data_IF_550787622458
#
_entry.id   IF_550787622458
#
_cell.length_a   1.000
_cell.length_b   1.000
_cell.length_c   1.000
_cell.angle_alpha   90.00
_cell.angle_beta   90.00
_cell.angle_gamma   90.00
#
_symmetry.space_group_name_H-M   'P 1'
#
loop_
_entity.id
_entity.type
_entity.pdbx_description
1 polymer ?
#
# COMPACT_ATOMS: atom_id res chain seq x y z
N UNK A 1 -62.02 -13.99 41.55
CA UNK A 1 -60.97 -13.71 41.20
C UNK A 1 -60.14 -12.92 40.16
N UNK A 2 -60.10 -11.61 39.77
CA UNK A 2 -59.61 -11.27 38.70
C UNK A 2 -58.17 -11.35 38.74
N UNK A 3 -57.47 -11.99 37.53
CA UNK A 3 -56.13 -11.95 37.39
C UNK A 3 -56.21 -10.94 36.12
N UNK A 4 -54.88 -9.86 36.65
CA UNK A 4 -54.48 -8.89 35.56
C UNK A 4 -53.70 -9.55 34.93
N UNK A 5 -53.24 -9.94 33.41
CA UNK A 5 -51.89 -10.22 33.16
C UNK A 5 -51.55 -8.68 32.89
N UNK A 6 -50.08 -8.44 33.42
CA UNK A 6 -49.63 -7.22 32.80
C UNK A 6 -48.85 -7.41 31.57
N UNK A 7 -48.58 -6.92 30.73
CA UNK A 7 -48.28 -6.66 29.13
C UNK A 7 -47.04 -6.34 29.85
N UNK A 8 -46.03 -6.60 29.42
CA UNK A 8 -44.33 -5.98 29.58
C UNK A 8 -44.03 -5.48 27.87
N UNK A 9 -43.93 -4.31 27.87
CA UNK A 9 -43.52 -3.96 26.79
C UNK A 9 -41.76 -3.67 26.56
N UNK A 10 -41.35 -4.28 25.83
CA UNK A 10 -40.01 -4.57 25.62
C UNK A 10 -39.53 -3.27 24.75
N UNK A 11 -38.99 -2.33 24.76
CA UNK A 11 -38.65 -0.93 24.38
C UNK A 11 -37.09 -1.15 23.42
N UNK A 12 -37.03 -1.77 22.43
CA UNK A 12 -35.85 -2.18 21.55
C UNK A 12 -35.27 -0.64 21.42
N UNK A 13 -34.21 0.04 21.73
CA UNK A 13 -33.74 1.12 21.32
C UNK A 13 -32.77 0.55 20.20
N UNK A 14 -32.70 1.16 19.15
CA UNK A 14 -31.27 1.04 18.17
C UNK A 14 -30.40 1.52 18.43
N UNK A 15 -29.28 0.62 18.60
CA UNK A 15 -28.06 0.80 18.64
C UNK A 15 -27.57 1.57 17.69
N UNK A 16 -27.74 2.99 17.39
CA UNK A 16 -26.74 3.67 16.56
C UNK A 16 -25.22 3.31 16.70
N UNK A 17 -24.80 2.07 15.99
CA UNK A 17 -23.24 1.45 15.74
C UNK A 17 -22.67 2.58 14.94
N UNK A 18 -22.36 3.75 15.48
CA UNK A 18 -21.76 4.86 14.30
C UNK A 18 -20.44 4.01 14.18
N UNK A 19 -20.20 3.32 13.03
CA UNK A 19 -18.75 3.28 12.50
C UNK A 19 -17.42 4.31 12.37
N UNK A 20 -17.38 4.33 13.44
CA UNK A 20 -16.11 5.18 13.43
C UNK A 20 -14.78 4.09 12.78
N UNK A 21 -14.42 4.56 11.25
CA UNK A 21 -13.79 3.86 10.98
C UNK A 21 -12.16 4.12 10.94
N UNK A 22 -11.96 3.20 12.09
CA UNK A 22 -10.55 2.76 12.57
C UNK A 22 -9.56 2.59 11.28
N UNK A 23 -8.64 3.43 11.21
CA UNK A 23 -7.54 2.72 10.30
C UNK A 23 -6.91 1.40 10.66
N UNK A 24 -7.32 0.66 9.95
CA UNK A 24 -6.39 -0.78 10.64
C UNK A 24 -5.04 -0.91 9.90
N UNK A 25 -4.06 -0.39 10.84
CA UNK A 25 -2.75 -0.32 10.67
C UNK A 25 -2.56 -2.02 9.94
N UNK A 26 -2.02 -1.69 8.78
CA UNK A 26 -1.42 -2.52 7.87
C UNK A 26 -0.80 -4.04 8.83
N UNK A 27 -1.22 -5.40 8.76
CA UNK A 27 -0.48 -6.09 9.50
C UNK A 27 0.18 -7.04 8.53
N UNK A 28 2.13 -7.13 8.97
CA UNK A 28 2.73 -7.78 7.99
C UNK A 28 1.96 -9.43 7.83
N UNK A 29 2.21 -9.21 6.51
CA UNK A 29 2.34 -11.09 6.10
C UNK A 29 3.27 -11.52 6.39
N UNK A 30 3.91 -12.99 7.28
CA UNK A 30 4.86 -13.31 7.27
C UNK A 30 5.84 -13.68 6.04
N UNK A 31 4.66 -13.95 4.91
CA UNK A 31 5.39 -14.61 4.10
C UNK A 31 6.17 -13.88 2.70
N UNK A 32 6.05 -12.43 3.17
CA UNK A 32 7.16 -11.41 2.29
C UNK A 32 8.57 -11.35 2.99
N UNK A 33 8.72 -11.79 4.22
CA UNK A 33 10.13 -11.76 5.18
C UNK A 33 10.78 -12.97 4.80
N UNK A 34 9.98 -14.51 4.80
CA UNK A 34 10.27 -15.38 4.85
C UNK A 34 10.96 -15.59 3.24
N UNK A 35 10.88 -14.67 2.00
CA UNK A 35 11.53 -14.31 0.71
C UNK A 35 12.50 -13.82 0.77
N UNK A 36 12.56 -12.48 1.59
CA UNK A 36 13.90 -11.31 1.64
C UNK A 36 14.80 -11.94 2.84
N UNK A 37 16.05 -12.56 2.70
CA UNK A 37 17.06 -12.48 3.74
C UNK A 37 16.97 -10.90 4.40
N UNK A 38 17.53 -10.72 5.63
CA UNK A 38 17.81 -9.22 6.28
C UNK A 38 19.24 -8.84 5.63
N UNK A 39 19.07 -7.91 5.13
CA UNK A 39 20.03 -7.06 4.11
C UNK A 39 19.40 -5.79 3.62
N UNK A 40 20.53 -5.36 3.23
CA UNK A 40 20.32 -3.80 2.06
C UNK A 40 20.60 -4.73 0.43
N UNK A 41 19.66 -3.97 -0.15
CA UNK A 41 19.30 -4.29 -1.63
C UNK A 41 19.87 -2.83 -2.43
N UNK A 42 21.30 -3.14 -3.29
CA UNK A 42 22.22 -2.03 -3.51
C UNK A 42 21.32 -1.85 -4.96
N UNK A 43 20.38 -2.90 -5.75
CA UNK A 43 20.30 -3.43 -7.00
C UNK A 43 19.03 -3.68 -6.99
N UNK A 44 18.22 -3.26 -8.41
CA UNK A 44 17.02 -4.34 -8.43
C UNK A 44 17.51 -6.01 -8.85
N UNK A 45 18.68 -5.73 -9.46
CA UNK A 45 19.24 -7.65 -9.40
C UNK A 45 19.35 -8.14 -7.99
N UNK A 46 20.18 -7.28 -6.95
CA UNK A 46 19.90 -8.23 -5.65
C UNK A 46 18.93 -8.48 -4.87
N UNK A 47 17.56 -7.26 -5.39
CA UNK A 47 16.44 -7.58 -4.98
C UNK A 47 15.70 -8.98 -5.93
N UNK A 48 15.78 -9.05 -6.86
CA UNK A 48 15.46 -9.93 -7.49
C UNK A 48 15.70 -11.36 -7.74
N UNK A 49 16.66 -11.34 -7.27
CA UNK A 49 17.71 -12.80 -7.07
C UNK A 49 17.41 -12.83 -5.52
N UNK A 50 16.45 -12.32 -4.38
CA UNK A 50 16.57 -12.17 -3.43
C UNK A 50 18.00 -12.43 -2.22
N UNK A 51 18.90 -11.53 -3.22
CA UNK A 51 20.39 -11.74 -2.26
C UNK A 51 20.85 -10.21 -2.52
N UNK A 52 21.21 -10.10 -0.94
CA UNK A 52 21.58 -8.74 -0.22
C UNK A 52 22.66 -8.47 -0.42
N UNK A 53 23.29 -7.27 -0.81
CA UNK A 53 24.65 -6.51 -1.19
C UNK A 53 25.42 -6.38 0.01
N UNK A 54 24.55 -6.32 1.00
CA UNK A 54 25.34 -5.87 2.47
C UNK A 54 24.18 -6.54 3.62
N UNK A 55 24.71 -6.99 4.52
CA UNK A 55 24.19 -7.57 5.51
C UNK A 55 24.54 -7.05 7.34
N UNK A 56 25.11 -5.39 6.98
CA UNK A 56 25.09 -4.64 8.20
C UNK A 56 23.91 -3.81 8.37
N UNK A 57 24.14 -3.87 10.01
CA UNK A 57 22.97 -3.16 10.76
C UNK A 57 22.72 -2.33 10.24
N UNK A 58 21.30 -1.34 10.64
CA UNK A 58 20.50 -0.15 10.14
C UNK A 58 19.41 -0.30 11.31
N UNK A 59 19.31 1.40 11.53
CA UNK A 59 17.88 1.53 12.48
C UNK A 59 17.10 2.03 11.26
N UNK A 60 15.90 1.63 11.48
CA UNK A 60 14.50 2.20 11.04
C UNK A 60 13.57 3.61 11.61
N UNK A 61 13.52 4.68 10.97
CA UNK A 61 12.66 5.61 11.75
C UNK A 61 11.17 5.95 10.46
N UNK A 62 10.34 6.20 11.52
CA UNK A 62 8.96 6.70 10.50
C UNK A 62 8.83 7.91 10.64
N UNK A 63 7.73 8.64 9.91
CA UNK A 63 7.00 9.82 10.11
C UNK A 63 5.49 9.47 11.06
N UNK A 64 4.81 10.25 11.24
CA UNK A 64 3.80 10.07 12.18
C UNK A 64 2.66 9.04 11.21
N UNK A 65 2.43 9.24 9.95
CA UNK A 65 1.52 8.48 9.63
C UNK A 65 1.86 7.00 8.94
N UNK A 66 3.73 6.89 9.74
CA UNK A 66 3.92 5.42 9.45
C UNK A 66 4.35 4.67 7.94
N UNK A 67 4.04 5.90 7.00
CA UNK A 67 4.14 5.22 5.68
C UNK A 67 5.71 5.13 5.04
N UNK A 68 6.22 6.63 5.59
CA UNK A 68 7.85 6.84 4.89
C UNK A 68 8.87 6.57 6.04
N UNK A 69 9.89 5.59 5.26
CA UNK A 69 10.82 5.11 6.50
C UNK A 69 11.67 5.59 6.16
N UNK A 70 12.78 5.64 7.02
CA UNK A 70 13.97 6.48 6.78
C UNK A 70 14.95 5.10 7.44
N UNK A 71 16.35 4.91 7.00
CA UNK A 71 17.05 3.96 7.11
C UNK A 71 18.59 4.97 7.66
N UNK A 72 19.20 4.41 8.77
CA UNK A 72 20.62 4.98 9.28
C UNK A 72 21.42 3.52 9.63
N UNK A 73 22.86 3.72 8.87
CA UNK A 73 23.63 2.70 9.19
C UNK A 73 23.95 2.76 10.76
N UNK A 74 24.98 1.42 11.36
CA UNK A 74 25.59 2.01 12.57
C UNK A 74 26.07 3.21 13.04
N UNK A 75 26.57 3.77 12.25
CA UNK A 75 27.49 4.61 12.22
C UNK A 75 26.62 6.56 12.18
N UNK A 76 24.90 6.05 12.00
CA UNK A 76 24.49 7.26 11.98
C UNK A 76 24.05 7.69 10.27
N UNK A 77 25.10 7.40 9.44
CA UNK A 77 24.69 8.19 8.43
C UNK A 77 23.48 7.37 7.33
N UNK A 78 22.86 8.21 7.16
CA UNK A 78 21.34 7.79 6.17
C UNK A 78 21.51 6.85 4.83
N UNK A 79 21.18 5.60 4.64
CA UNK A 79 21.22 4.84 4.21
C UNK A 79 20.67 5.58 2.69
N UNK A 80 21.08 5.84 1.32
CA UNK A 80 20.18 6.68 0.73
C UNK A 80 20.20 5.97 -0.75
N UNK A 81 20.91 4.84 -1.04
CA UNK A 81 21.24 4.54 -2.20
C UNK A 81 20.63 3.35 -2.63
N UNK A 82 20.42 2.28 -1.37
CA UNK A 82 19.99 1.15 -2.23
C UNK A 82 18.62 1.27 -2.06
N UNK A 83 18.49 -0.12 -3.52
CA UNK A 83 16.98 -0.76 -3.97
C UNK A 83 16.18 -0.61 -2.86
N UNK A 84 16.49 -1.67 -2.29
CA UNK A 84 15.34 -2.25 -0.90
C UNK A 84 15.95 -2.29 0.19
N UNK A 85 15.37 -2.60 1.49
CA UNK A 85 15.73 -2.92 2.64
C UNK A 85 15.22 -3.87 3.30
N UNK A 86 15.77 -4.86 4.07
CA UNK A 86 14.81 -6.02 4.81
C UNK A 86 15.25 -6.30 6.13
N UNK A 87 14.59 -6.14 7.32
CA UNK A 87 14.87 -6.49 8.83
C UNK A 87 15.06 -7.71 9.01
N UNK A 88 14.28 -8.26 8.06
CA UNK A 88 14.44 -9.83 8.11
C UNK A 88 12.64 -10.43 8.92
N UNK A 89 12.00 -8.97 9.03
CA UNK A 89 10.91 -9.58 9.13
C UNK A 89 9.39 -8.02 7.97
N UNK A 90 10.28 -7.40 7.79
CA UNK A 90 9.62 -6.12 7.02
C UNK A 90 10.51 -5.98 5.61
N UNK A 91 10.00 -5.91 4.47
CA UNK A 91 10.74 -5.63 3.01
C UNK A 91 9.68 -4.13 3.16
N UNK A 92 11.15 -3.11 2.68
CA UNK A 92 11.02 -1.74 2.34
C UNK A 92 11.66 -1.08 1.03
N UNK A 93 11.16 -0.60 0.16
CA UNK A 93 11.62 -0.09 -1.03
C UNK A 93 11.46 1.07 -1.49
N UNK A 94 12.78 1.61 -1.97
CA UNK A 94 13.49 3.32 -2.12
C UNK A 94 11.86 3.49 -2.84
N UNK A 95 11.53 4.76 -2.73
CA UNK A 95 10.08 5.25 -3.71
C UNK A 95 10.78 6.34 -5.31
N UNK A 96 11.94 6.48 -4.63
CA UNK A 96 12.91 6.96 -6.01
C UNK A 96 13.62 5.95 -7.46
N UNK A 97 12.99 4.73 -6.35
CA UNK A 97 13.36 3.26 -7.85
C UNK A 97 12.33 2.82 -7.80
N UNK A 98 10.91 2.71 -7.58
CA UNK A 98 10.04 2.93 -7.48
C UNK A 98 9.03 3.60 -8.31
N UNK A 99 9.39 4.97 -8.63
CA UNK A 99 8.93 5.91 -9.94
C UNK A 99 9.80 5.55 -10.29
N UNK A 100 11.13 5.44 -10.71
CA UNK A 100 12.13 5.40 -12.07
C UNK A 100 11.63 3.85 -12.62
N UNK A 101 10.90 2.99 -12.03
CA UNK A 101 10.43 1.74 -12.49
C UNK A 101 9.15 2.00 -13.10
N UNK A 102 8.17 3.31 -12.90
CA UNK A 102 7.21 2.88 -13.03
C UNK A 102 6.95 2.13 -15.17
N UNK A 103 5.58 1.46 -14.62
CA UNK A 103 5.24 1.37 -16.38
C UNK A 103 4.81 2.74 -16.75
N UNK A 104 4.33 2.56 -18.19
CA UNK A 104 4.05 3.59 -18.68
C UNK A 104 2.70 4.55 -18.33
N UNK A 105 1.65 3.51 -17.56
CA UNK A 105 0.30 3.66 -17.21
C UNK A 105 0.72 4.45 -15.80
N UNK A 106 1.51 4.44 -15.40
CA UNK A 106 1.48 4.86 -13.91
C UNK A 106 2.24 6.16 -13.58
N UNK A 107 2.99 6.45 -14.81
CA UNK A 107 3.86 8.25 -15.46
C UNK A 107 2.58 9.25 -14.59
N UNK A 108 3.05 10.42 -14.89
CA UNK A 108 2.35 11.84 -14.41
C UNK A 108 1.67 11.48 -13.12
N UNK A 109 2.10 10.80 -12.25
CA UNK A 109 1.80 11.68 -10.74
C UNK A 109 2.81 11.84 -10.27
N UNK A 110 2.31 12.98 -8.97
CA UNK A 110 2.93 13.83 -8.54
C UNK A 110 3.78 13.21 -7.03
N UNK A 111 4.28 13.00 -6.03
CA UNK A 111 4.84 12.23 -4.78
C UNK A 111 5.31 13.22 -4.20
N UNK A 112 5.20 13.16 -3.00
CA UNK A 112 5.89 13.48 -1.83
C UNK A 112 7.77 13.67 -2.24
N UNK A 113 7.85 15.01 -1.86
CA UNK A 113 9.30 14.81 -2.19
C UNK A 113 10.12 14.21 -1.48
N UNK A 114 11.28 13.78 -1.45
CA UNK A 114 12.48 13.52 -0.25
C UNK A 114 12.96 11.98 -0.60
N UNK A 115 13.97 11.34 0.14
CA UNK A 115 14.33 10.11 -0.07
C UNK A 115 13.89 9.40 1.40
N UNK A 116 12.79 8.14 1.13
CA UNK A 116 11.85 7.30 1.95
C UNK A 116 12.02 6.11 1.25
N UNK A 117 11.48 5.54 1.81
CA UNK A 117 11.10 4.09 1.10
C UNK A 117 10.20 3.40 2.32
N UNK A 118 9.18 2.51 1.28
CA UNK A 118 8.01 2.11 1.17
C UNK A 118 7.70 1.08 1.80
N UNK A 119 7.50 1.00 2.82
CA UNK A 119 6.62 -0.70 4.15
C UNK A 119 5.90 -1.43 2.26
N UNK A 120 6.75 -2.80 2.27
CA UNK A 120 5.52 -3.73 1.37
C UNK A 120 5.40 -4.96 1.95
N UNK A 121 4.28 -5.04 1.41
CA UNK A 121 3.32 -6.18 1.82
C UNK A 121 2.94 -7.26 1.46
N UNK A 122 2.31 -8.31 1.38
CA UNK A 122 2.18 -9.48 0.57
C UNK A 122 0.55 -9.11 0.47
N UNK A 123 0.01 -9.36 -0.69
CA UNK A 123 -1.43 -9.80 -1.14
C UNK A 123 -1.40 -10.18 -2.39
N UNK A 124 -1.70 -11.52 -2.04
CA UNK A 124 -2.50 -12.35 -2.86
C UNK A 124 -0.78 -12.80 -4.15
N UNK A 125 -0.62 -12.48 -5.24
CA UNK A 125 0.25 -12.60 -6.38
C UNK A 125 1.39 -11.58 -5.97
N UNK A 126 1.20 -10.50 -5.31
CA UNK A 126 1.91 -9.01 -5.70
C UNK A 126 2.62 -9.06 -4.57
N UNK A 127 3.34 -8.06 -4.51
CA UNK A 127 4.51 -6.93 -3.51
C UNK A 127 3.43 -6.11 -3.63
N UNK A 128 3.03 -5.44 -3.07
CA UNK A 128 1.96 -4.22 -2.50
C UNK A 128 2.64 -3.08 -1.53
N UNK A 129 2.38 -1.97 -2.18
CA UNK A 129 2.85 -1.14 -1.03
C UNK A 129 2.15 0.52 -1.15
N UNK A 130 1.64 1.34 -0.35
CA UNK A 130 0.69 2.52 -0.71
C UNK A 130 1.22 3.58 -0.38
N UNK A 131 1.04 4.73 -1.19
CA UNK A 131 1.70 6.19 -0.81
C UNK A 131 0.68 7.13 -1.15
N UNK A 132 1.21 8.64 -0.78
CA UNK A 132 0.21 9.83 -1.46
C UNK A 132 0.87 10.26 -2.99
N UNK A 133 -0.36 10.54 -3.88
CA UNK A 133 -0.17 10.86 -4.77
C UNK A 133 -0.76 11.95 -5.17
N UNK A 134 -0.70 12.78 -6.14
CA UNK A 134 -1.80 13.62 -6.85
C UNK A 134 -1.23 14.10 -8.36
N UNK A 135 -2.09 14.61 -8.83
CA UNK A 135 -1.99 13.98 -10.34
C UNK A 135 -1.35 15.66 -10.73
N UNK A 136 -0.05 15.72 -12.02
CA UNK A 136 0.86 17.02 -12.11
C UNK A 136 -0.11 17.62 -12.52
N UNK A 137 -1.54 17.29 -13.50
CA UNK A 137 -1.75 18.09 -13.92
C UNK A 137 -2.71 19.36 -12.52
N UNK A 138 -3.30 18.63 -11.29
CA UNK A 138 -3.54 19.38 -10.07
C UNK A 138 -2.71 20.64 -9.85
N UNK A 139 -1.57 20.44 -9.91
CA UNK A 139 -0.36 21.18 -9.50
C UNK A 139 0.12 22.14 -10.64
N UNK A 140 -0.35 22.26 -11.95
CA UNK A 140 -0.27 23.02 -12.95
C UNK A 140 -1.54 24.08 -12.73
N UNK A 141 -2.67 23.57 -12.70
CA UNK A 141 -4.47 23.75 -12.54
C UNK A 141 -4.35 24.91 -11.79
N UNK A 142 -4.37 23.95 -10.29
CA UNK A 142 -5.15 25.03 -8.64
C UNK A 142 -3.14 25.09 -8.42
N UNK A 143 -2.16 25.20 -8.20
CA UNK A 143 -1.24 25.83 -7.68
C UNK A 143 -0.99 24.48 -6.28
N UNK A 144 0.00 24.79 -5.47
CA UNK A 144 0.05 23.91 -4.37
C UNK A 144 -1.14 23.79 -3.55
N UNK A 145 -1.92 24.29 -3.37
CA UNK A 145 -3.64 24.34 -2.76
C UNK A 145 -4.46 23.11 -2.98
N UNK A 146 -4.54 23.26 -4.52
CA UNK A 146 -5.25 22.20 -5.42
C UNK A 146 -4.44 21.19 -5.31
N UNK A 147 -3.28 20.85 -5.64
CA UNK A 147 -2.16 19.94 -5.40
C UNK A 147 -2.23 19.08 -3.79
N UNK A 148 -2.15 19.29 -2.82
CA UNK A 148 -2.65 19.26 -1.41
C UNK A 148 -3.80 18.68 -1.30
N UNK A 149 -5.00 19.25 -1.50
CA UNK A 149 -6.69 18.85 -1.56
C UNK A 149 -7.00 17.25 -2.18
N UNK A 150 -6.19 17.09 -3.43
CA UNK A 150 -6.05 16.60 -4.20
C UNK A 150 -5.28 15.33 -4.10
N UNK A 151 -4.76 15.14 -2.84
CA UNK A 151 -3.03 14.43 -2.61
C UNK A 151 -4.30 12.88 -2.06
N UNK A 152 -4.01 11.65 -2.56
CA UNK A 152 -4.80 10.73 -2.27
C UNK A 152 -3.67 9.31 -1.92
N UNK A 153 -4.23 8.69 -1.14
CA UNK A 153 -3.41 7.64 -0.73
C UNK A 153 -3.61 6.39 -2.22
N UNK A 154 -2.50 5.76 -2.56
CA UNK A 154 -2.77 4.52 -4.05
C UNK A 154 -2.00 3.53 -3.73
N UNK A 155 -2.22 2.45 -4.38
CA UNK A 155 -2.18 1.26 -4.32
C UNK A 155 -1.28 1.01 -5.56
N UNK A 156 0.35 0.60 -4.93
CA UNK A 156 1.17 0.18 -5.90
C UNK A 156 1.49 -1.20 -5.49
N UNK A 157 1.83 -2.15 -6.87
CA UNK A 157 2.15 -3.25 -6.95
C UNK A 157 3.37 -3.36 -7.88
N UNK A 158 4.56 -4.68 -7.67
CA UNK A 158 5.39 -4.87 -8.16
C UNK A 158 5.41 -5.87 -9.43
N UNK A 159 5.29 -5.84 -10.50
CA UNK A 159 5.11 -6.67 -11.44
C UNK A 159 6.49 -7.91 -11.80
N UNK A 160 6.66 -8.96 -11.57
CA UNK A 160 8.27 -9.74 -11.98
C UNK A 160 8.22 -9.92 -13.11
N UNK A 161 7.17 -9.97 -13.87
CA UNK A 161 7.69 -10.27 -15.26
C UNK A 161 8.25 -9.10 -16.10
N UNK A 162 8.02 -8.05 -15.73
CA UNK A 162 8.35 -6.64 -16.35
C UNK A 162 9.51 -5.58 -15.81
N UNK A 163 9.89 -6.41 -14.50
CA UNK A 163 10.46 -5.67 -13.33
C UNK A 163 10.20 -4.16 -13.17
N UNK A 164 8.91 -4.00 -13.38
CA UNK A 164 8.25 -2.48 -12.96
C UNK A 164 7.20 -2.61 -11.95
N UNK A 165 7.24 -0.85 -11.52
CA UNK A 165 5.97 -1.32 -10.79
C UNK A 165 4.67 -0.53 -11.46
N UNK A 166 3.63 -0.93 -10.87
CA UNK A 166 2.03 -0.24 -11.43
C UNK A 166 1.15 0.34 -10.31
N UNK A 167 0.92 1.41 -10.39
CA UNK A 167 0.74 2.36 -9.64
C UNK A 167 -1.44 2.41 -9.96
N UNK A 168 -2.16 2.25 -9.24
CA UNK A 168 -3.49 2.35 -9.41
C UNK A 168 -3.86 3.68 -9.60
N UNK A 169 -4.22 4.88 -10.47
CA UNK A 169 -4.52 5.96 -10.41
C UNK A 169 -5.88 6.00 -9.71
N UNK A 170 -6.70 5.03 -9.73
CA UNK A 170 -7.93 5.22 -9.21
C UNK A 170 -8.83 3.99 -9.55
N UNK A 171 -9.67 3.49 -9.23
CA UNK A 171 -10.22 2.11 -9.10
C UNK A 171 -10.80 1.68 -10.60
N UNK A 172 -11.01 2.27 -11.46
CA UNK A 172 -10.95 2.09 -12.97
C UNK A 172 -10.05 1.60 -13.43
N UNK A 173 -8.47 2.45 -13.34
CA UNK A 173 -7.72 1.50 -13.87
C UNK A 173 -7.31 0.39 -12.75
N UNK A 174 -7.78 0.12 -11.99
CA UNK A 174 -7.69 -1.44 -11.11
C UNK A 174 -8.35 -2.45 -11.65
N UNK A 175 -9.94 -2.43 -12.22
CA UNK A 175 -10.74 -2.94 -12.62
C UNK A 175 -10.13 -3.16 -14.48
N UNK A 176 -9.42 -2.45 -15.26
CA UNK A 176 -9.35 -3.15 -16.11
C UNK A 176 -7.70 -4.26 -15.67
N UNK A 177 -7.15 -3.82 -14.76
CA UNK A 177 -6.17 -4.62 -14.34
C UNK A 177 -6.81 -6.38 -14.25
N UNK A 178 -7.86 -6.14 -13.30
CA UNK A 178 -8.42 -7.10 -12.79
C UNK A 178 -8.96 -7.84 -13.99
N UNK A 179 -9.73 -7.28 -15.27
CA UNK A 179 -10.15 -7.55 -15.98
C UNK A 179 -9.50 -8.68 -16.99
N UNK A 180 -8.52 -8.10 -16.87
CA UNK A 180 -7.33 -8.61 -17.88
C UNK A 180 -6.41 -9.68 -17.28
N UNK A 181 -6.25 -9.92 -15.74
CA UNK A 181 -5.73 -11.29 -15.12
C UNK A 181 -6.33 -11.48 -14.50
N UNK A 182 -7.37 -11.28 -13.81
CA UNK A 182 -8.64 -12.16 -12.60
C UNK A 182 -9.68 -11.70 -13.27
N UNK A 183 -10.51 -11.89 -14.25
CA UNK A 183 -11.70 -11.77 -14.80
C UNK A 183 -13.19 -12.50 -13.57
N UNK A 184 -12.75 -13.11 -13.47
CA UNK A 184 -13.61 -13.83 -12.16
C UNK A 184 -13.29 -12.66 -10.82
N UNK A 185 -12.64 -11.43 -10.67
CA UNK A 185 -12.73 -11.03 -9.27
C UNK A 185 -13.28 -9.26 -10.01
N UNK A 186 -13.42 -8.92 -10.58
CA UNK A 186 -14.21 -8.12 -11.38
C UNK A 186 -15.93 -7.80 -10.62
N UNK A 187 -16.65 -8.56 -10.37
CA UNK A 187 -17.32 -7.87 -9.34
C UNK A 187 -17.36 -7.88 -8.03
N UNK A 188 -16.57 -8.18 -7.94
CA UNK A 188 -15.93 -7.64 -6.44
C UNK A 188 -15.68 -5.83 -6.77
N UNK A 189 -14.72 -5.74 -7.53
CA UNK A 189 -14.44 -3.99 -7.70
C UNK A 189 -15.61 -3.27 -7.98
N UNK A 190 -16.42 -3.58 -8.45
CA UNK A 190 -18.01 -3.18 -9.02
C UNK A 190 -19.03 -2.86 -7.81
N UNK A 191 -19.21 -3.74 -6.79
CA UNK A 191 -19.86 -3.86 -5.47
C UNK A 191 -19.82 -2.32 -5.23
N UNK A 192 -18.87 -1.59 -4.80
CA UNK A 192 -18.41 -0.58 -4.46
C UNK A 192 -19.41 0.51 -3.99
N UNK A 193 -19.89 0.64 -3.16
CA UNK A 193 -20.41 2.38 -2.90
C UNK A 193 -20.01 3.02 -1.47
N UNK A 194 -19.14 3.32 -1.61
CA UNK A 194 -18.49 4.00 -0.47
C UNK A 194 -16.91 3.68 0.26
N UNK A 195 -16.66 3.04 -0.17
CA UNK A 195 -15.32 2.52 0.70
C UNK A 195 -14.05 3.62 -0.44
N UNK A 196 -12.97 3.39 0.32
CA UNK A 196 -12.16 3.94 -0.09
C UNK A 196 -10.96 3.45 -0.84
N UNK A 197 -10.54 3.75 -1.95
CA UNK A 197 -10.40 3.14 -3.18
C UNK A 197 -9.62 2.07 -2.82
N UNK A 198 -8.25 2.26 -2.29
CA UNK A 198 -7.43 1.63 -1.51
C UNK A 198 -7.62 0.47 -0.81
N UNK A 199 -8.79 0.73 -0.11
CA UNK A 199 -9.02 -0.79 0.37
C UNK A 199 -9.67 -1.96 -0.24
N UNK A 200 -10.75 -1.00 -1.70
CA UNK A 200 -10.89 -2.01 -2.42
C UNK A 200 -10.14 -3.41 -3.32
N UNK A 201 -8.70 -2.18 -3.62
CA UNK A 201 -7.55 -2.93 -3.78
C UNK A 201 -6.88 -3.91 -3.21
N UNK A 202 -6.85 -3.64 -1.90
CA UNK A 202 -5.95 -4.13 -1.16
C UNK A 202 -7.32 -5.79 -0.49
N UNK A 203 -8.42 -5.75 -0.78
CA UNK A 203 -8.78 -6.47 -0.74
C UNK A 203 -9.27 -7.68 -1.29
N UNK A 204 -9.17 -7.23 -2.49
CA UNK A 204 -9.34 -7.91 -4.36
C UNK A 204 -7.94 -8.76 -4.36
N UNK A 205 -6.79 -7.80 -4.03
CA UNK A 205 -5.65 -8.60 -4.55
C UNK A 205 -5.13 -9.82 -3.48
N UNK A 206 -5.85 -9.49 -2.12
CA UNK A 206 -5.90 -10.22 -1.45
C UNK A 206 -6.42 -11.73 -1.91
N UNK A 207 -7.27 -11.71 -2.60
CA UNK A 207 -8.13 -12.96 -3.19
C UNK A 207 -7.14 -13.48 -4.31
N UNK A 208 -5.81 -13.01 -5.03
CA UNK A 208 -5.55 -13.25 -5.84
C UNK A 208 -4.42 -14.56 -5.18
N UNK A 209 -4.63 -15.87 -6.37
CA UNK A 209 -3.50 -16.88 -5.70
C UNK A 209 -2.11 -16.46 -5.66
N UNK A 210 -1.29 -17.08 -5.22
CA UNK A 210 0.14 -16.84 -5.15
C UNK A 210 0.46 -17.24 -6.39
N UNK A 211 1.47 -16.70 -7.52
CA UNK A 211 1.66 -17.51 -8.85
C UNK A 211 3.14 -18.48 -7.97
#
# INVERSE_FOLDING_TARGET
MRNKLLSLFLLILPFWVSAQNQFDPMQNDPSVSANYPKGIYGTIEDFENKTPSETSDFTARTNNDSIAYRFSNAAGKNIKDAFAISDGTNLYIRMKDIVKNFDKGSKGQARDGGNYYLKVYRKGAYLYTEDFFTSNMSGILGGAIASAMSRRMKAIIYLPETHKFKLFKNLKFFKFFIEDNYPGLVPQVEQEKGEFEVEVIRRVLSQTAPQ
#
